data_IF_699918097969
#
_entry.id   IF_699918097969
#
_cell.length_a   1.000
_cell.length_b   1.000
_cell.length_c   1.000
_cell.angle_alpha   90.00
_cell.angle_beta   90.00
_cell.angle_gamma   90.00
#
_symmetry.space_group_name_H-M   'P 1'
#
loop_
_entity.id
_entity.type
_entity.pdbx_description
1 polymer ?
#
# COMPACT_ATOMS: atom_id res chain seq x y z
N UNK A 1 -9.83 71.77 48.54
CA UNK A 1 -10.86 73.12 48.22
C UNK A 1 -10.80 72.96 46.58
N UNK A 2 -12.65 72.31 46.44
CA UNK A 2 -13.29 72.04 45.48
C UNK A 2 -13.04 73.34 44.46
N UNK A 3 -13.94 72.89 43.20
CA UNK A 3 -14.99 74.00 42.34
C UNK A 3 -13.61 74.52 41.15
N UNK A 4 -14.20 74.52 40.40
CA UNK A 4 -16.10 74.26 39.41
C UNK A 4 -16.17 73.72 38.21
N UNK A 5 -17.20 72.84 37.87
CA UNK A 5 -17.44 72.58 36.59
C UNK A 5 -17.15 73.05 35.45
N UNK A 6 -17.47 72.64 34.21
CA UNK A 6 -18.02 72.79 33.10
C UNK A 6 -18.30 71.62 31.83
N UNK A 7 -19.70 71.25 31.99
CA UNK A 7 -20.32 70.09 31.30
C UNK A 7 -20.79 70.92 29.09
N UNK A 8 -20.07 70.15 28.67
CA UNK A 8 -20.94 70.02 27.37
C UNK A 8 -21.04 68.61 26.86
N UNK A 9 -22.36 67.92 26.54
CA UNK A 9 -23.28 67.00 26.31
C UNK A 9 -23.50 67.00 24.88
N UNK A 10 -22.96 66.24 23.89
CA UNK A 10 -23.58 64.92 23.19
C UNK A 10 -23.46 66.28 21.32
N UNK A 11 -23.40 65.87 20.16
CA UNK A 11 -23.84 63.90 20.37
C UNK A 11 -23.43 63.56 19.01
N UNK A 12 -23.66 61.88 19.29
CA UNK A 12 -23.53 61.16 17.74
C UNK A 12 -23.04 61.27 16.30
N UNK A 13 -21.88 60.72 15.79
CA UNK A 13 -21.38 60.94 14.84
C UNK A 13 -21.46 59.40 14.23
N UNK A 14 -22.01 58.76 13.22
CA UNK A 14 -22.20 57.39 12.82
C UNK A 14 -21.07 57.03 12.08
N UNK A 15 -20.13 56.16 12.65
CA UNK A 15 -18.84 55.81 11.44
C UNK A 15 -19.59 54.02 11.43
N UNK A 16 -18.66 53.67 10.14
CA UNK A 16 -19.21 52.49 9.91
C UNK A 16 -18.86 51.14 10.37
N UNK A 17 -19.79 49.90 10.75
CA UNK A 17 -19.42 48.64 10.95
C UNK A 17 -18.66 48.37 9.78
N UNK A 18 -17.37 48.09 10.12
CA UNK A 18 -16.33 47.53 8.94
C UNK A 18 -16.47 46.12 9.26
N UNK A 19 -17.82 45.18 8.29
CA UNK A 19 -17.30 43.57 8.33
C UNK A 19 -15.95 43.29 7.97
N UNK A 20 -16.00 42.24 9.26
CA UNK A 20 -14.61 42.08 9.70
C UNK A 20 -14.79 40.57 8.20
N UNK A 21 -14.00 40.78 7.63
CA UNK A 21 -14.08 39.11 6.76
C UNK A 21 -13.07 38.85 7.10
N UNK A 22 -13.38 37.55 7.62
CA UNK A 22 -12.70 36.18 8.58
C UNK A 22 -11.14 36.13 7.54
N UNK A 23 -10.13 37.19 7.69
CA UNK A 23 -8.66 37.00 7.30
C UNK A 23 -8.72 35.10 8.06
N UNK A 24 -8.36 34.94 6.32
CA UNK A 24 -8.07 33.17 6.98
C UNK A 24 -6.99 33.27 6.89
N UNK A 25 -6.21 32.08 8.29
CA UNK A 25 -5.52 32.13 8.92
C UNK A 25 -4.42 31.21 7.87
N UNK A 26 -3.15 32.12 7.20
CA UNK A 26 -2.47 31.38 6.19
C UNK A 26 -1.56 30.35 7.19
N UNK A 27 -2.12 28.88 6.35
CA UNK A 27 -1.23 27.83 6.54
C UNK A 27 0.03 27.88 7.07
N UNK A 28 0.60 27.68 8.30
CA UNK A 28 1.85 27.83 8.87
C UNK A 28 2.71 27.17 7.87
N UNK A 29 2.40 25.85 6.73
CA UNK A 29 3.25 25.29 5.90
C UNK A 29 2.46 24.71 4.83
N UNK A 30 3.44 25.25 3.83
CA UNK A 30 2.95 24.68 2.28
C UNK A 30 3.62 24.12 1.41
N UNK A 31 3.54 22.56 1.09
CA UNK A 31 4.30 21.75 0.21
C UNK A 31 4.59 22.66 -1.19
N UNK A 32 5.88 23.10 -1.38
CA UNK A 32 6.33 23.49 -2.35
C UNK A 32 6.33 22.56 -3.83
N UNK A 33 7.10 21.42 -3.40
CA UNK A 33 7.52 20.62 -4.36
C UNK A 33 7.12 19.24 -3.39
N UNK A 34 6.73 18.03 -4.06
CA UNK A 34 7.04 16.73 -3.64
C UNK A 34 7.36 15.72 -4.87
N UNK A 35 8.33 15.07 -3.70
CA UNK A 35 9.22 14.11 -4.98
C UNK A 35 9.03 12.74 -4.00
N UNK A 36 7.66 11.73 -4.44
CA UNK A 36 7.80 10.53 -3.85
C UNK A 36 8.68 9.27 -4.58
N UNK A 37 9.21 8.62 -3.94
CA UNK A 37 9.93 7.38 -4.19
C UNK A 37 9.23 6.58 -3.54
N UNK A 38 8.68 5.18 -4.30
CA UNK A 38 8.04 4.24 -3.71
C UNK A 38 8.57 3.07 -4.21
N UNK A 39 8.94 1.53 -3.28
CA UNK A 39 8.46 0.48 -4.04
C UNK A 39 7.55 -0.40 -3.68
N UNK A 40 7.32 -1.25 -4.56
CA UNK A 40 6.13 -1.86 -4.19
C UNK A 40 6.34 -3.64 -4.78
N UNK A 41 5.80 -4.29 -3.68
CA UNK A 41 6.22 -5.59 -3.62
C UNK A 41 4.77 -6.23 -3.54
N UNK A 42 4.15 -7.36 -4.08
CA UNK A 42 3.47 -8.00 -3.98
C UNK A 42 3.49 -8.22 -2.25
N UNK A 43 1.99 -8.04 -1.62
CA UNK A 43 1.47 -8.71 -0.20
C UNK A 43 2.02 -10.30 0.10
N UNK A 44 2.85 -10.75 -0.60
CA UNK A 44 2.64 -12.17 0.05
C UNK A 44 4.15 -12.46 1.29
N UNK A 45 2.98 -13.11 2.02
CA UNK A 45 4.08 -13.39 3.17
C UNK A 45 5.72 -13.90 3.33
N UNK A 46 5.35 -14.60 2.20
CA UNK A 46 6.85 -15.23 2.10
C UNK A 46 7.16 -15.06 0.48
N UNK A 47 8.68 -14.72 0.26
CA UNK A 47 8.86 -14.52 -1.31
C UNK A 47 9.71 -15.97 -1.71
N UNK A 48 9.37 -17.01 -0.92
CA UNK A 48 10.14 -18.34 -1.00
C UNK A 48 9.01 -18.89 -1.33
N UNK A 49 8.86 -19.79 -2.28
CA UNK A 49 7.92 -21.07 -2.12
C UNK A 49 8.15 -21.88 -0.82
N UNK A 50 7.14 -22.02 0.17
CA UNK A 50 7.17 -23.34 0.61
C UNK A 50 7.40 -24.75 0.44
N UNK A 51 7.25 -25.13 -0.46
CA UNK A 51 7.33 -26.36 -0.84
C UNK A 51 8.47 -26.81 -1.17
N UNK A 52 9.43 -26.20 -2.20
CA UNK A 52 10.66 -25.86 -2.68
C UNK A 52 11.39 -25.18 -2.02
N UNK A 53 11.37 -24.36 -1.18
CA UNK A 53 11.94 -23.51 -0.56
C UNK A 53 13.14 -22.70 -1.65
N UNK A 54 12.51 -22.45 -2.93
CA UNK A 54 13.62 -21.12 -3.73
C UNK A 54 12.42 -19.89 -3.91
N UNK A 55 13.40 -18.96 -4.13
CA UNK A 55 12.56 -18.18 -4.23
C UNK A 55 11.69 -18.01 -5.32
N UNK A 56 10.56 -17.56 -5.37
CA UNK A 56 9.16 -17.49 -6.06
C UNK A 56 9.65 -17.00 -7.52
N UNK A 57 10.74 -16.05 -7.64
CA UNK A 57 11.15 -15.72 -8.96
C UNK A 57 12.11 -16.60 -9.92
N UNK A 58 12.80 -17.29 -9.25
CA UNK A 58 14.04 -18.46 -9.34
C UNK A 58 13.24 -19.78 -9.71
N UNK A 59 13.49 -20.65 -10.61
CA UNK A 59 13.48 -21.58 -10.94
C UNK A 59 13.56 -22.79 -9.30
N UNK A 60 11.90 -23.69 -9.86
CA UNK A 60 12.24 -24.45 -8.72
C UNK A 60 13.38 -25.54 -9.12
N UNK A 61 13.31 -26.40 -7.50
CA UNK A 61 14.71 -27.41 -7.15
C UNK A 61 14.30 -28.22 -8.36
N UNK A 62 12.93 -28.82 -9.22
CA UNK A 62 13.63 -29.55 -10.79
C UNK A 62 13.74 -28.75 -11.62
N UNK A 63 13.60 -27.23 -12.20
CA UNK A 63 13.41 -26.72 -13.22
C UNK A 63 14.89 -25.86 -13.21
N UNK A 64 15.62 -25.92 -12.06
CA UNK A 64 17.04 -25.15 -11.53
C UNK A 64 18.13 -26.44 -12.73
N UNK A 65 18.49 -27.58 -12.79
CA UNK A 65 18.91 -28.02 -13.40
C UNK A 65 19.25 -27.81 -15.11
N UNK A 66 17.26 -27.79 -15.21
CA UNK A 66 17.29 -27.50 -16.73
C UNK A 66 17.33 -25.64 -17.48
N UNK A 67 17.52 -24.92 -16.40
CA UNK A 67 17.03 -23.75 -16.38
C UNK A 67 18.32 -22.97 -17.39
N UNK A 68 19.51 -23.85 -17.88
CA UNK A 68 20.70 -23.16 -18.41
C UNK A 68 20.55 -23.81 -20.00
N UNK A 69 19.44 -24.69 -20.24
CA UNK A 69 19.78 -25.75 -21.22
C UNK A 69 18.25 -26.15 -21.75
N UNK A 70 17.05 -25.27 -21.37
CA UNK A 70 16.32 -25.84 -21.88
C UNK A 70 15.19 -24.05 -21.42
N UNK A 71 15.50 -23.22 -22.16
CA UNK A 71 14.67 -21.94 -22.22
C UNK A 71 13.06 -21.85 -21.89
N UNK A 72 12.57 -23.34 -22.72
CA UNK A 72 10.70 -23.34 -22.65
C UNK A 72 10.30 -23.84 -21.69
N UNK A 73 10.98 -24.16 -20.90
CA UNK A 73 10.45 -24.78 -19.62
C UNK A 73 10.40 -23.52 -18.32
N UNK A 74 9.87 -22.91 -18.54
CA UNK A 74 9.12 -21.16 -17.74
C UNK A 74 8.79 -22.43 -16.24
N UNK A 75 8.81 -21.82 -15.06
CA UNK A 75 8.62 -21.93 -14.23
C UNK A 75 8.08 -21.13 -13.59
N UNK A 76 7.38 -20.95 -14.00
CA UNK A 76 5.91 -19.73 -13.59
C UNK A 76 5.20 -19.86 -12.13
N UNK A 77 5.01 -18.83 -11.31
CA UNK A 77 4.63 -18.58 -10.24
C UNK A 77 2.75 -18.89 -10.41
N UNK A 78 2.11 -19.21 -9.06
CA UNK A 78 0.59 -19.74 -8.75
C UNK A 78 -0.09 -19.42 -7.71
N UNK A 79 -0.78 -18.56 -7.63
CA UNK A 79 -1.63 -17.80 -6.49
C UNK A 79 -2.61 -18.48 -6.52
N UNK A 80 -2.92 -18.75 -5.02
CA UNK A 80 -3.92 -19.59 -4.56
C UNK A 80 -5.49 -18.50 -4.45
N UNK A 81 -6.57 -18.84 -4.41
CA UNK A 81 -7.27 -17.63 -3.56
C UNK A 81 -7.37 -17.26 -2.59
N UNK A 82 -6.61 -18.28 -1.84
CA UNK A 82 -6.13 -17.75 -0.77
C UNK A 82 -4.96 -16.78 -0.39
N UNK A 83 -4.31 -16.39 -1.55
CA UNK A 83 -3.43 -15.31 -1.38
C UNK A 83 -2.01 -15.96 -1.35
N UNK A 84 -2.03 -17.16 -1.20
CA UNK A 84 -0.63 -18.27 -1.20
C UNK A 84 0.07 -18.04 -2.28
N UNK A 85 1.53 -18.17 -2.60
CA UNK A 85 2.24 -18.08 -3.81
C UNK A 85 2.94 -19.31 -3.81
N UNK A 86 3.12 -19.63 -4.94
CA UNK A 86 4.44 -21.59 -5.07
C UNK A 86 4.52 -21.21 -6.39
N UNK A 87 5.66 -22.07 -6.79
CA UNK A 87 5.56 -22.30 -8.15
C UNK A 87 4.75 -23.66 -8.40
N UNK A 88 4.14 -23.49 -10.20
CA UNK A 88 3.27 -23.96 -10.23
C UNK A 88 3.56 -25.63 -10.46
N UNK A 89 4.56 -25.75 -10.87
CA UNK A 89 5.63 -27.09 -10.75
C UNK A 89 5.42 -27.54 -9.40
N UNK A 90 5.53 -27.17 -8.38
CA UNK A 90 5.51 -27.48 -7.02
C UNK A 90 4.33 -27.94 -6.55
N UNK A 91 3.51 -26.72 -7.00
CA UNK A 91 1.94 -27.12 -6.08
C UNK A 91 0.86 -28.03 -7.15
N UNK A 92 1.46 -28.31 -8.57
CA UNK A 92 1.02 -29.41 -9.17
C UNK A 92 1.07 -30.17 -8.64
N UNK A 93 2.10 -30.88 -7.89
CA UNK A 93 3.25 -32.05 -7.49
C UNK A 93 2.15 -32.32 -6.22
N UNK A 94 1.92 -31.12 -5.37
CA UNK A 94 1.64 -31.18 -4.01
C UNK A 94 0.14 -32.03 -4.36
N UNK A 95 -0.99 -31.12 -4.90
CA UNK A 95 -2.14 -31.39 -5.19
C UNK A 95 -2.37 -32.62 -5.80
N UNK A 96 -1.34 -33.70 -5.71
CA UNK A 96 -2.31 -34.61 -6.25
C UNK A 96 -2.06 -35.82 -5.35
N UNK A 97 -1.39 -35.19 -3.95
CA UNK A 97 -1.35 -35.77 -2.75
C UNK A 97 -2.78 -35.17 -1.76
N UNK A 98 -2.93 -34.10 -1.91
CA UNK A 98 -3.41 -33.32 -0.67
C UNK A 98 -3.82 -32.33 -1.58
N UNK A 99 -5.27 -32.19 -1.53
CA UNK A 99 -6.32 -31.38 -1.92
C UNK A 99 -6.06 -29.71 -1.54
N UNK A 100 -5.53 -29.67 -0.33
CA UNK A 100 -5.30 -28.62 0.29
C UNK A 100 -3.74 -27.32 0.01
N UNK A 101 -4.04 -26.30 0.38
CA UNK A 101 -2.92 -25.39 0.17
C UNK A 101 -1.94 -26.09 1.18
N UNK A 102 -0.72 -25.56 1.30
CA UNK A 102 0.51 -26.62 2.12
C UNK A 102 0.41 -25.06 3.60
N UNK A 103 0.12 -23.78 3.48
CA UNK A 103 0.42 -22.73 4.41
C UNK A 103 -1.42 -22.74 5.55
N UNK A 104 -2.81 -22.74 4.70
CA UNK A 104 -3.67 -22.23 5.11
C UNK A 104 -4.41 -23.69 5.56
N UNK A 105 -4.23 -24.61 4.92
CA UNK A 105 -5.23 -26.01 4.82
C UNK A 105 -6.48 -25.91 4.15
N UNK A 106 -6.71 -25.33 3.29
CA UNK A 106 -7.72 -24.54 2.69
C UNK A 106 -8.07 -25.22 1.13
N UNK A 107 -8.97 -25.74 0.82
CA UNK A 107 -8.84 -26.48 -0.37
C UNK A 107 -8.34 -25.42 -1.68
N UNK A 108 -7.19 -26.32 -2.53
CA UNK A 108 -6.21 -25.41 -3.32
C UNK A 108 -7.51 -24.88 -4.54
N UNK A 109 -7.43 -23.53 -4.62
CA UNK A 109 -8.22 -23.01 -6.13
C UNK A 109 -6.92 -22.51 -6.90
N UNK A 110 -6.48 -22.80 -7.94
CA UNK A 110 -5.78 -21.74 -8.70
C UNK A 110 -6.25 -20.39 -9.00
N UNK A 111 -6.26 -18.59 -8.39
CA UNK A 111 -6.54 -18.01 -8.51
C UNK A 111 -5.88 -17.03 -10.07
N UNK A 112 -4.58 -17.56 -10.42
CA UNK A 112 -3.96 -17.12 -11.40
C UNK A 112 -2.40 -17.55 -11.49
N UNK A 113 -1.85 -17.26 -12.13
CA UNK A 113 -0.69 -17.86 -12.87
C UNK A 113 0.22 -16.25 -13.70
N UNK A 114 1.39 -16.48 -13.80
CA UNK A 114 2.49 -15.50 -14.19
C UNK A 114 3.80 -15.78 -13.67
N UNK A 115 4.65 -14.71 -14.31
CA UNK A 115 5.84 -14.65 -13.78
C UNK A 115 6.16 -13.49 -12.99
#
# INVERSE_FOLDING_TARGET
MSDTENTDVTPEGSEPVVEREPKAKHKKFEIKKWTAVAFWSWDIAVDNCAICRNHIMEPCIECQPMAMTDTDNECVAAWGVCNHAFHLHCINKWIKTRDACPLDNQPWQLARCGR
#
